data_IF_091661383751
#
_entry.id   IF_091661383751
#
_cell.length_a   1.000
_cell.length_b   1.000
_cell.length_c   1.000
_cell.angle_alpha   90.00
_cell.angle_beta   90.00
_cell.angle_gamma   90.00
#
_symmetry.space_group_name_H-M   'P 1'
#
loop_
_entity.id
_entity.type
_entity.pdbx_description
1 polymer ?
#
# COMPACT_ATOMS: atom_id res chain seq x y z
N UNK A 1 17.20 66.30 26.91
CA UNK A 1 17.96 65.04 26.36
C UNK A 1 17.24 64.52 25.46
N UNK A 2 17.83 64.38 24.19
CA UNK A 2 17.65 63.54 23.48
C UNK A 2 18.84 62.43 23.55
N UNK A 3 18.60 61.33 22.90
CA UNK A 3 17.80 60.13 21.79
C UNK A 3 18.01 58.88 21.77
N UNK A 4 17.42 58.24 21.03
CA UNK A 4 17.92 56.82 20.36
C UNK A 4 18.19 55.32 20.41
N UNK A 5 17.06 54.62 19.91
CA UNK A 5 17.83 53.26 19.31
C UNK A 5 18.89 52.64 19.28
N UNK A 6 18.15 50.96 19.04
CA UNK A 6 19.46 50.27 18.94
C UNK A 6 18.54 48.75 19.82
N UNK A 7 18.69 47.48 18.43
CA UNK A 7 19.29 46.98 17.39
C UNK A 7 19.09 45.76 17.11
N UNK A 8 18.85 45.23 15.82
CA UNK A 8 18.93 43.74 15.72
C UNK A 8 20.49 43.11 15.90
N UNK A 9 20.43 41.37 16.66
CA UNK A 9 21.63 40.68 16.55
C UNK A 9 21.32 39.16 15.42
N UNK A 10 22.01 39.03 14.68
CA UNK A 10 21.44 38.31 13.86
C UNK A 10 23.01 37.24 14.02
N UNK A 11 23.06 36.13 14.20
CA UNK A 11 23.80 35.22 14.32
C UNK A 11 24.12 34.45 13.32
N UNK A 12 25.25 34.42 12.28
CA UNK A 12 25.69 33.78 11.43
C UNK A 12 26.35 32.86 11.64
N UNK A 13 26.70 31.10 11.72
CA UNK A 13 27.47 30.28 12.34
C UNK A 13 28.29 30.13 10.47
N UNK A 14 29.44 29.75 10.55
CA UNK A 14 30.07 29.54 8.91
C UNK A 14 30.30 28.28 9.31
N UNK A 15 30.23 27.58 8.23
CA UNK A 15 30.67 26.22 7.54
C UNK A 15 32.10 26.46 7.17
N UNK A 16 32.93 25.60 7.93
CA UNK A 16 34.41 24.96 7.31
C UNK A 16 34.48 23.95 7.01
N UNK A 17 34.43 23.68 5.71
CA UNK A 17 35.10 22.59 4.40
C UNK A 17 36.23 22.15 4.76
N UNK A 18 36.38 21.10 5.48
CA UNK A 18 38.11 19.94 5.05
C UNK A 18 37.90 19.31 4.34
N UNK A 19 38.92 19.70 3.47
CA UNK A 19 39.18 18.64 2.14
C UNK A 19 40.09 17.47 2.87
N UNK A 20 39.69 16.61 1.86
CA UNK A 20 40.90 15.48 1.54
C UNK A 20 42.22 15.59 0.80
N UNK A 21 43.16 14.83 1.22
CA UNK A 21 44.44 14.71 0.64
C UNK A 21 45.04 13.38 1.42
N UNK A 22 46.40 12.83 0.33
CA UNK A 22 46.49 11.45 0.94
C UNK A 22 47.89 11.11 1.09
N UNK A 23 48.43 9.82 1.54
CA UNK A 23 49.69 9.48 1.70
C UNK A 23 49.39 9.40 3.60
N UNK A 24 50.69 8.00 3.90
CA UNK A 24 51.52 6.81 3.30
C UNK A 24 51.71 5.80 4.00
N UNK A 25 52.28 5.12 3.88
CA UNK A 25 52.88 3.91 4.09
C UNK A 25 53.86 3.65 6.02
N UNK A 26 53.49 3.28 6.81
CA UNK A 26 53.96 2.45 7.72
C UNK A 26 54.18 1.43 8.76
N UNK A 27 55.11 0.60 8.35
CA UNK A 27 55.30 -0.54 8.93
C UNK A 27 55.43 -0.51 10.43
N UNK A 28 55.64 -1.85 11.05
CA UNK A 28 56.16 -2.13 11.93
C UNK A 28 55.78 -2.46 13.83
N UNK A 29 55.43 -3.63 14.21
CA UNK A 29 56.18 -3.95 15.46
C UNK A 29 56.03 -3.73 16.51
N UNK A 30 55.26 -4.78 17.69
CA UNK A 30 56.10 -5.00 18.64
C UNK A 30 55.24 -5.04 20.10
N UNK A 31 55.02 -6.22 20.74
CA UNK A 31 55.25 -6.13 22.29
C UNK A 31 54.30 -6.34 23.04
N UNK A 32 53.57 -7.89 23.56
CA UNK A 32 53.82 -8.34 24.69
C UNK A 32 53.56 -7.52 25.90
N UNK A 33 52.66 -8.61 26.22
CA UNK A 33 52.90 -8.85 28.19
C UNK A 33 51.01 -8.61 28.25
N UNK A 34 50.32 -9.61 29.39
CA UNK A 34 51.09 -10.73 29.81
C UNK A 34 49.31 -10.93 31.01
N UNK A 35 49.19 -11.81 31.47
CA UNK A 35 48.38 -12.41 32.68
C UNK A 35 47.28 -12.91 32.97
N UNK A 36 46.88 -13.90 33.49
CA UNK A 36 45.50 -14.05 33.79
C UNK A 36 45.02 -15.44 33.34
N UNK A 37 45.60 -16.97 34.17
CA UNK A 37 45.15 -17.78 34.64
C UNK A 37 43.67 -18.21 35.13
N UNK A 38 42.55 -19.15 35.23
CA UNK A 38 42.78 -20.39 35.55
C UNK A 38 41.02 -20.59 35.33
N UNK A 39 40.77 -21.93 34.87
CA UNK A 39 41.09 -23.39 35.18
C UNK A 39 39.75 -24.08 34.68
N UNK A 40 39.58 -25.48 34.06
CA UNK A 40 39.04 -26.31 34.13
C UNK A 40 38.73 -27.12 32.48
N UNK A 41 39.41 -28.13 32.36
CA UNK A 41 39.46 -29.22 31.47
C UNK A 41 38.14 -30.12 31.76
N UNK A 42 37.27 -31.39 31.25
CA UNK A 42 37.75 -32.33 30.27
C UNK A 42 36.66 -33.02 29.82
N UNK A 43 36.71 -33.64 28.48
CA UNK A 43 37.61 -34.02 27.56
C UNK A 43 36.95 -34.45 25.76
N UNK A 44 37.64 -35.08 25.35
CA UNK A 44 37.45 -35.91 23.85
C UNK A 44 36.50 -35.66 23.19
N UNK A 45 37.01 -35.49 22.15
CA UNK A 45 37.11 -36.06 20.91
C UNK A 45 36.48 -36.27 19.82
N UNK A 46 36.24 -35.79 18.57
CA UNK A 46 37.45 -36.07 17.71
C UNK A 46 37.26 -35.46 16.40
N UNK A 47 37.95 -35.19 15.79
CA UNK A 47 38.43 -34.74 14.27
C UNK A 47 37.41 -35.32 13.22
N UNK A 48 37.10 -34.41 12.20
CA UNK A 48 38.29 -34.21 11.09
C UNK A 48 38.00 -33.83 9.81
N UNK A 49 39.21 -32.78 9.33
CA UNK A 49 39.07 -30.82 8.30
C UNK A 49 39.03 -31.66 6.93
N UNK A 50 38.75 -30.75 6.18
CA UNK A 50 38.72 -30.08 5.01
C UNK A 50 39.90 -30.99 3.71
N UNK A 51 38.92 -30.97 2.67
CA UNK A 51 40.38 -31.15 1.18
C UNK A 51 39.53 -31.99 0.71
N UNK A 52 39.25 -31.81 -0.66
CA UNK A 52 39.69 -30.52 -1.62
C UNK A 52 40.03 -31.04 -2.98
N UNK A 53 39.83 -29.96 -3.61
CA UNK A 53 39.97 -29.67 -4.71
C UNK A 53 39.80 -30.87 -6.62
N UNK A 54 38.98 -30.41 -7.45
CA UNK A 54 39.58 -30.63 -8.51
C UNK A 54 38.83 -31.01 -9.44
N UNK A 55 38.31 -30.38 -10.74
CA UNK A 55 37.79 -30.84 -12.08
C UNK A 55 36.73 -29.95 -12.72
N UNK A 56 37.57 -28.93 -13.48
CA UNK A 56 36.96 -28.52 -14.61
C UNK A 56 37.93 -28.94 -15.88
N UNK A 57 37.45 -28.76 -16.94
CA UNK A 57 36.45 -28.13 -17.84
C UNK A 57 35.44 -29.19 -18.85
N UNK A 58 34.21 -29.05 -19.24
CA UNK A 58 33.99 -28.94 -20.67
C UNK A 58 32.93 -28.30 -21.09
N UNK A 59 33.19 -27.25 -22.16
CA UNK A 59 32.61 -26.43 -23.10
C UNK A 59 31.43 -27.46 -23.63
N UNK A 60 30.22 -27.11 -23.77
CA UNK A 60 29.39 -26.80 -24.86
C UNK A 60 28.39 -26.16 -25.95
N UNK A 61 28.72 -25.54 -26.27
CA UNK A 61 28.16 -24.27 -27.47
C UNK A 61 26.98 -24.22 -27.61
N UNK A 62 26.36 -22.86 -27.96
CA UNK A 62 25.13 -22.46 -28.34
C UNK A 62 25.12 -22.47 -30.06
N UNK A 63 24.55 -23.10 -31.02
CA UNK A 63 24.01 -22.51 -31.70
C UNK A 63 22.66 -22.94 -32.36
N UNK A 64 22.76 -21.70 -33.44
CA UNK A 64 21.39 -21.35 -33.99
C UNK A 64 20.89 -22.39 -35.39
N UNK A 65 20.18 -22.31 -35.96
CA UNK A 65 18.89 -22.85 -37.03
C UNK A 65 18.21 -23.19 -37.39
N UNK A 66 16.85 -22.98 -38.02
CA UNK A 66 16.58 -22.31 -39.37
C UNK A 66 15.41 -22.62 -40.18
N UNK A 67 14.83 -21.83 -40.55
CA UNK A 67 13.73 -21.81 -41.41
C UNK A 67 12.39 -22.59 -41.84
N UNK A 68 11.25 -22.41 -42.13
CA UNK A 68 11.01 -21.62 -43.36
C UNK A 68 10.11 -21.45 -43.62
N UNK A 69 8.99 -20.32 -43.54
CA UNK A 69 7.65 -19.98 -44.71
C UNK A 69 6.65 -20.82 -44.67
N UNK A 70 5.16 -20.50 -45.68
CA UNK A 70 4.03 -20.62 -45.51
C UNK A 70 3.23 -19.93 -44.91
N UNK A 71 2.25 -18.46 -45.20
CA UNK A 71 2.66 -18.28 -46.34
C UNK A 71 0.65 -18.47 -46.55
N UNK A 72 -0.45 -17.32 -46.20
CA UNK A 72 -1.31 -16.71 -46.68
C UNK A 72 -2.04 -15.35 -47.01
N UNK A 73 -1.58 -14.43 -47.40
CA UNK A 73 -2.60 -13.28 -47.53
C UNK A 73 -4.17 -13.43 -48.08
N UNK A 74 -4.59 -12.78 -47.43
CA UNK A 74 -6.08 -12.18 -47.84
C UNK A 74 -6.71 -10.97 -47.20
N UNK A 75 -7.39 -9.72 -48.42
CA UNK A 75 -7.15 -8.31 -48.30
C UNK A 75 -8.64 -8.28 -48.44
N UNK A 76 -9.04 -7.68 -47.90
CA UNK A 76 -11.08 -6.94 -48.28
C UNK A 76 -11.69 -7.13 -47.74
N UNK A 77 -12.77 -6.00 -46.91
CA UNK A 77 -12.46 -4.80 -47.45
C UNK A 77 -13.67 -3.90 -46.85
N UNK A 78 -13.88 -2.70 -47.21
CA UNK A 78 -14.46 -2.14 -46.78
C UNK A 78 -15.86 -1.60 -47.18
N UNK A 79 -16.75 -1.06 -46.46
CA UNK A 79 -17.77 -0.07 -46.04
C UNK A 79 -18.97 -0.26 -46.17
N UNK A 80 -20.36 0.13 -45.93
CA UNK A 80 -20.83 1.13 -45.19
C UNK A 80 -22.00 1.23 -44.89
N UNK A 81 -22.07 2.49 -44.03
CA UNK A 81 -23.77 2.86 -43.99
C UNK A 81 -25.00 2.04 -43.67
N UNK A 82 -25.97 2.30 -42.46
CA UNK A 82 -27.50 2.47 -41.50
C UNK A 82 -28.11 3.10 -40.85
N UNK A 83 -28.34 4.21 -41.19
CA UNK A 83 -29.16 5.07 -39.98
C UNK A 83 -30.43 4.59 -40.33
N UNK A 84 -31.32 4.37 -39.37
CA UNK A 84 -32.77 4.76 -39.25
C UNK A 84 -32.93 4.94 -38.08
N UNK A 85 -33.71 6.36 -38.40
CA UNK A 85 -34.43 7.10 -37.40
C UNK A 85 -35.82 6.55 -37.61
N UNK A 86 -36.86 6.73 -36.90
CA UNK A 86 -38.59 7.10 -36.44
C UNK A 86 -38.73 6.48 -34.99
N UNK A 87 -38.70 7.42 -33.66
CA UNK A 87 -40.19 7.62 -34.07
C UNK A 87 -41.09 7.19 -32.44
N UNK A 88 -41.07 8.27 -31.35
CA UNK A 88 -42.03 9.15 -31.60
C UNK A 88 -43.34 8.50 -31.06
N UNK A 89 -43.77 8.47 -30.01
CA UNK A 89 -45.04 8.21 -28.97
C UNK A 89 -45.73 8.13 -27.43
N UNK A 90 -45.62 9.48 -27.78
CA UNK A 90 -46.45 10.22 -27.08
C UNK A 90 -47.66 9.71 -25.96
N UNK A 91 -48.08 9.34 -24.62
CA UNK A 91 -48.79 8.46 -24.35
C UNK A 91 -48.42 7.41 -22.85
N UNK A 92 -49.06 7.61 -21.66
CA UNK A 92 -49.91 8.12 -20.77
C UNK A 92 -49.45 8.26 -19.68
N UNK A 93 -49.64 9.43 -18.99
CA UNK A 93 -49.58 9.44 -17.09
C UNK A 93 -50.36 8.75 -16.50
N UNK A 94 -49.95 7.42 -15.80
CA UNK A 94 -51.10 6.84 -14.94
C UNK A 94 -50.26 6.84 -13.66
N UNK A 95 -50.73 8.08 -12.74
CA UNK A 95 -50.68 7.89 -11.48
C UNK A 95 -50.58 6.82 -10.14
N UNK A 96 -49.50 7.02 -9.21
CA UNK A 96 -50.10 6.75 -7.89
C UNK A 96 -50.09 5.80 -7.17
N UNK A 97 -49.27 4.49 -7.30
CA UNK A 97 -49.55 4.01 -6.11
C UNK A 97 -48.17 3.84 -4.98
N UNK A 98 -48.43 5.33 -4.24
CA UNK A 98 -46.93 5.18 -3.13
C UNK A 98 -47.47 3.93 -2.25
N UNK A 99 -46.39 2.96 -2.80
CA UNK A 99 -46.11 2.15 -1.46
C UNK A 99 -45.21 2.81 -0.49
N UNK A 100 -45.69 2.99 0.74
CA UNK A 100 -44.79 2.77 1.47
C UNK A 100 -43.87 2.10 1.95
N UNK A 101 -43.04 2.22 0.73
CA UNK A 101 -41.67 1.16 1.01
C UNK A 101 -41.15 1.92 2.22
N UNK A 102 -41.38 0.82 3.46
CA UNK A 102 -40.14 1.22 4.47
C UNK A 102 -38.91 1.18 4.48
N UNK A 103 -38.02 1.92 4.29
CA UNK A 103 -36.61 1.90 4.25
C UNK A 103 -36.31 0.99 4.18
N UNK A 104 -35.27 0.22 3.24
CA UNK A 104 -34.66 -1.11 3.15
C UNK A 104 -33.96 -0.57 4.67
N UNK A 105 -33.49 -1.55 5.72
CA UNK A 105 -32.26 -1.85 6.66
C UNK A 105 -31.56 -2.34 5.44
N UNK A 106 -31.10 -1.79 4.66
CA UNK A 106 -30.14 -2.34 3.57
C UNK A 106 -28.86 -3.02 4.15
N UNK A 107 -28.97 -3.80 3.58
CA UNK A 107 -27.73 -4.74 3.22
C UNK A 107 -26.35 -4.40 3.37
N UNK A 108 -25.34 -4.31 3.65
CA UNK A 108 -24.20 -3.97 3.25
C UNK A 108 -23.63 -4.30 1.90
N UNK A 109 -23.89 -4.27 1.03
CA UNK A 109 -23.68 -4.21 -0.82
C UNK A 109 -22.03 -3.79 -1.18
N UNK A 110 -21.62 -4.75 -2.37
CA UNK A 110 -20.68 -4.22 -2.87
C UNK A 110 -21.04 -2.65 -3.27
N UNK A 111 -21.95 -2.79 -4.08
CA UNK A 111 -22.43 -1.50 -4.72
C UNK A 111 -22.34 -0.55 -3.82
N UNK A 112 -23.34 -0.56 -2.82
CA UNK A 112 -23.36 0.16 -1.50
C UNK A 112 -22.00 0.81 -1.51
N UNK A 113 -20.88 0.32 -1.09
CA UNK A 113 -19.57 0.31 -0.95
C UNK A 113 -18.72 1.34 -1.71
N UNK A 114 -18.74 0.69 -3.01
CA UNK A 114 -18.40 1.09 -4.10
C UNK A 114 -18.64 2.21 -4.34
N UNK A 115 -20.30 2.51 -4.50
CA UNK A 115 -20.97 3.78 -4.70
C UNK A 115 -19.78 5.21 -3.72
N UNK A 116 -20.55 4.62 -2.71
CA UNK A 116 -19.97 5.42 -1.55
C UNK A 116 -18.44 5.98 -1.93
N UNK A 117 -17.65 5.00 -2.03
CA UNK A 117 -16.29 5.24 -2.35
C UNK A 117 -15.99 6.63 -3.56
N UNK A 118 -17.33 6.06 -4.77
CA UNK A 118 -17.21 7.19 -5.77
C UNK A 118 -17.78 8.46 -5.58
N UNK A 119 -18.74 8.79 -4.46
CA UNK A 119 -19.01 9.45 -4.00
C UNK A 119 -18.16 10.48 -3.40
N UNK A 120 -17.56 9.85 -2.45
CA UNK A 120 -16.66 9.97 -1.43
C UNK A 120 -15.30 11.29 -2.45
N UNK A 121 -14.80 10.47 -3.51
CA UNK A 121 -13.95 11.25 -4.14
C UNK A 121 -14.72 11.91 -4.99
N UNK A 122 -15.63 12.13 -5.53
CA UNK A 122 -16.70 13.19 -6.37
C UNK A 122 -16.65 14.98 -4.87
N UNK A 123 -17.27 14.32 -3.91
CA UNK A 123 -17.04 15.10 -3.12
C UNK A 123 -15.66 16.08 -2.58
N UNK A 124 -14.32 14.81 -2.43
CA UNK A 124 -13.28 15.56 -2.23
C UNK A 124 -12.76 16.53 -3.54
N UNK A 125 -12.98 15.84 -4.56
CA UNK A 125 -12.77 16.86 -5.53
C UNK A 125 -13.28 18.41 -5.73
N UNK A 126 -14.91 18.31 -5.75
CA UNK A 126 -15.64 19.57 -5.59
C UNK A 126 -14.85 20.03 -3.99
N UNK A 127 -14.10 19.90 -2.85
CA UNK A 127 -13.67 20.18 -1.78
C UNK A 127 -14.86 20.25 -0.53
N UNK A 128 -16.27 20.21 -1.43
CA UNK A 128 -17.38 20.29 -0.44
C UNK A 128 -18.11 18.95 -0.26
N UNK A 129 -17.86 18.55 1.31
CA UNK A 129 -18.39 16.86 1.66
C UNK A 129 -19.79 17.30 1.85
N UNK A 130 -20.95 18.37 1.38
CA UNK A 130 -22.42 18.23 1.39
C UNK A 130 -22.96 17.08 0.84
N UNK A 131 -22.93 16.59 0.17
CA UNK A 131 -23.42 15.61 -0.54
C UNK A 131 -23.10 14.19 -0.37
N UNK A 132 -22.47 14.04 0.64
CA UNK A 132 -21.84 12.71 1.59
C UNK A 132 -23.26 12.11 2.65
N UNK A 133 -23.68 11.27 2.31
CA UNK A 133 -24.38 10.41 3.29
C UNK A 133 -23.80 10.47 4.54
N UNK A 134 -23.50 11.41 5.49
CA UNK A 134 -22.59 11.53 7.01
C UNK A 134 -23.62 11.59 7.71
N UNK A 135 -23.36 10.08 8.66
CA UNK A 135 -24.00 9.79 10.38
C UNK A 135 -23.83 11.00 10.90
N UNK A 136 -25.13 11.55 12.23
CA UNK A 136 -24.96 12.40 13.16
C UNK A 136 -23.24 11.78 14.04
N UNK A 137 -22.61 12.75 14.11
CA UNK A 137 -21.07 12.85 14.72
C UNK A 137 -20.02 12.10 14.03
N UNK A 138 -20.19 12.19 12.72
CA UNK A 138 -19.32 10.97 11.83
C UNK A 138 -17.61 11.26 12.15
N UNK A 139 -16.96 10.30 12.48
CA UNK A 139 -15.60 10.46 13.01
C UNK A 139 -14.80 10.47 11.51
N UNK A 140 -13.89 11.62 11.21
CA UNK A 140 -12.67 12.00 10.49
C UNK A 140 -12.02 12.52 11.06
N UNK A 141 -11.14 11.43 10.29
CA UNK A 141 -9.25 11.75 10.33
C UNK A 141 -8.71 11.97 9.22
N UNK A 142 -7.62 13.22 9.40
CA UNK A 142 -5.64 12.88 8.36
C UNK A 142 -5.04 13.15 9.36
N UNK A 143 -4.30 11.80 8.32
CA UNK A 143 -3.03 11.65 9.21
C UNK A 143 -3.04 11.52 10.76
N UNK A 144 -3.82 10.90 11.21
CA UNK A 144 -3.92 10.66 12.65
C UNK A 144 -4.24 11.79 13.60
N UNK A 145 -4.85 12.92 12.32
CA UNK A 145 -5.21 13.83 13.25
C UNK A 145 -7.14 14.28 13.11
N UNK A 146 -7.55 14.15 14.43
CA UNK A 146 -9.06 14.43 14.03
C UNK A 146 -9.59 15.77 13.34
N UNK A 147 -10.46 15.92 12.69
CA UNK A 147 -11.15 17.09 12.24
C UNK A 147 -12.31 17.17 11.90
N UNK A 148 -13.03 18.04 11.25
CA UNK A 148 -14.39 17.93 10.67
C UNK A 148 -13.92 17.93 9.06
N UNK A 149 -14.71 17.44 8.79
CA UNK A 149 -15.05 16.52 6.90
C UNK A 149 -14.87 17.67 6.44
N UNK A 150 -14.13 17.94 5.50
CA UNK A 150 -14.07 19.61 4.35
C UNK A 150 -13.05 20.35 4.70
N UNK A 151 -12.72 20.40 5.82
CA UNK A 151 -11.95 22.17 6.61
C UNK A 151 -10.27 21.34 6.80
N UNK A 152 -10.09 20.19 6.46
CA UNK A 152 -8.28 20.29 6.16
C UNK A 152 -7.68 20.79 4.79
N UNK A 153 -6.41 20.76 4.44
CA UNK A 153 -6.02 21.30 3.66
C UNK A 153 -6.02 20.82 2.48
N UNK A 154 -6.04 19.10 2.37
CA UNK A 154 -6.20 18.07 1.21
C UNK A 154 -7.81 18.60 0.99
N UNK A 155 -8.33 18.30 2.11
CA UNK A 155 -9.75 18.35 1.55
C UNK A 155 -10.28 19.66 0.64
N UNK A 156 -9.54 20.69 0.66
CA UNK A 156 -9.53 22.00 0.13
C UNK A 156 -8.69 21.97 -1.10
N UNK A 157 -7.75 21.57 -1.50
CA UNK A 157 -7.02 21.97 -2.54
C UNK A 157 -6.93 20.37 -3.41
N UNK A 158 -7.49 19.12 -2.64
CA UNK A 158 -7.49 18.08 -3.45
C UNK A 158 -8.40 18.04 -5.27
N UNK A 159 -7.84 17.62 -5.92
CA UNK A 159 -7.91 17.47 -7.55
C UNK A 159 -8.73 15.94 -7.60
N UNK A 160 -8.91 16.16 -8.99
CA UNK A 160 -10.03 14.62 -9.35
C UNK A 160 -9.29 13.57 -9.24
N UNK A 161 -9.75 12.53 -8.87
CA UNK A 161 -8.94 11.51 -8.41
C UNK A 161 -8.06 11.28 -9.69
N UNK A 162 -6.95 10.23 -9.91
CA UNK A 162 -5.90 9.93 -10.89
C UNK A 162 -6.24 8.54 -10.87
N UNK A 163 -6.03 7.77 -9.72
CA UNK A 163 -6.44 6.02 -9.89
C UNK A 163 -6.82 5.89 -8.52
N UNK A 164 -7.65 4.90 -8.34
CA UNK A 164 -7.56 4.17 -7.02
C UNK A 164 -7.75 2.74 -7.57
N UNK A 165 -7.46 1.46 -6.39
CA UNK A 165 -7.44 0.54 -6.34
C UNK A 165 -8.44 0.41 -4.34
N UNK A 166 -9.63 -0.75 -4.88
CA UNK A 166 -10.13 -0.74 -3.58
C UNK A 166 -10.62 -2.06 -3.54
N UNK A 167 -10.96 -2.11 -2.08
CA UNK A 167 -11.51 -3.48 -1.50
C UNK A 167 -12.60 -3.07 -0.73
N UNK A 168 -13.86 -4.24 -1.10
CA UNK A 168 -14.96 -3.53 -0.65
C UNK A 168 -15.47 -4.95 0.60
N UNK A 169 -15.38 -4.99 2.04
CA UNK A 169 -15.31 -5.25 3.13
C UNK A 169 -17.39 -5.28 3.61
N UNK A 170 -17.72 -6.96 2.83
CA UNK A 170 -19.21 -6.24 2.94
C UNK A 170 -19.81 -6.93 4.02
N UNK A 171 -19.32 -8.02 4.84
CA UNK A 171 -19.31 -8.07 6.29
C UNK A 171 -18.83 -7.02 7.46
N UNK A 172 -17.78 -7.04 7.23
CA UNK A 172 -17.26 -5.45 8.23
C UNK A 172 -18.37 -4.06 7.83
N UNK A 173 -18.54 -4.11 6.82
CA UNK A 173 -19.53 -3.00 6.14
C UNK A 173 -18.66 -1.48 6.22
N UNK A 174 -17.34 -2.00 5.73
CA UNK A 174 -16.01 -1.23 5.43
C UNK A 174 -15.66 -1.37 3.73
N UNK A 175 -15.07 0.21 3.53
CA UNK A 175 -13.99 -0.43 2.24
C UNK A 175 -13.04 0.66 2.69
N UNK A 176 -12.09 -0.24 1.64
CA UNK A 176 -10.91 0.51 2.22
C UNK A 176 -10.29 0.93 0.25
N UNK A 177 -9.32 1.99 0.46
CA UNK A 177 -8.90 2.62 -1.20
C UNK A 177 -7.49 2.95 -0.97
N UNK A 178 -6.46 2.58 -1.36
CA UNK A 178 -5.23 3.54 -2.13
C UNK A 178 -5.36 3.96 -3.28
N UNK A 179 -5.11 5.69 -3.74
CA UNK A 179 -5.37 6.46 -4.54
C UNK A 179 -4.40 7.13 -4.90
N UNK A 180 -4.33 7.59 -5.90
CA UNK A 180 -3.69 8.81 -6.69
C UNK A 180 -4.33 9.92 -7.01
N UNK A 181 -3.77 11.14 -5.87
CA UNK A 181 -4.76 12.53 -5.92
C UNK A 181 -4.03 13.29 -6.05
N UNK A 182 -4.14 14.15 -6.76
CA UNK A 182 -3.19 15.54 -6.89
C UNK A 182 -3.88 16.87 -6.04
N UNK A 183 -2.66 17.24 -5.32
CA UNK A 183 -3.17 18.47 -4.35
C UNK A 183 -1.87 19.22 -4.76
N UNK A 184 -1.90 20.41 -5.01
CA UNK A 184 -1.80 22.17 -5.39
C UNK A 184 -0.84 21.28 -6.88
N UNK A 185 -1.32 20.93 -7.85
CA UNK A 185 -0.76 20.44 -8.94
C UNK A 185 0.24 19.10 -8.88
N UNK A 186 0.49 18.61 -7.44
CA UNK A 186 1.37 17.45 -7.55
C UNK A 186 -0.12 16.24 -6.90
N UNK A 187 0.74 14.93 -7.66
CA UNK A 187 0.32 13.47 -7.52
C UNK A 187 0.14 13.01 -6.29
N UNK A 188 -0.07 12.82 -5.22
CA UNK A 188 -0.06 12.35 -3.98
C UNK A 188 -0.45 10.81 -3.58
N UNK A 189 0.47 9.74 -3.43
CA UNK A 189 0.11 8.64 -2.52
C UNK A 189 -1.61 8.98 -1.51
N UNK A 190 -2.55 8.56 -1.60
CA UNK A 190 -3.43 8.54 -0.46
C UNK A 190 -3.91 6.88 -0.03
N UNK A 191 -4.15 6.95 1.25
CA UNK A 191 -5.44 5.88 1.54
C UNK A 191 -6.12 6.16 2.12
N UNK A 192 -7.42 5.65 2.21
CA UNK A 192 -8.50 5.89 2.64
C UNK A 192 -8.94 4.43 3.31
N UNK A 193 -9.77 4.49 4.54
CA UNK A 193 -11.11 3.88 5.21
C UNK A 193 -12.39 4.53 5.28
N UNK A 194 -13.55 3.95 4.90
CA UNK A 194 -14.85 4.20 5.35
C UNK A 194 -15.33 3.34 6.12
N UNK A 195 -16.24 3.40 7.10
CA UNK A 195 -17.40 2.27 7.75
C UNK A 195 -18.62 2.87 7.39
N UNK A 196 -19.62 2.28 7.21
CA UNK A 196 -20.79 2.37 6.76
C UNK A 196 -21.91 1.81 8.23
N UNK A 197 -22.71 2.43 8.17
CA UNK A 197 -23.75 1.81 9.35
C UNK A 197 -25.02 2.62 8.39
N UNK A 198 -26.24 1.80 8.60
CA UNK A 198 -27.20 2.46 7.87
C UNK A 198 -27.36 3.23 6.65
N UNK A 199 -26.41 2.53 5.97
CA UNK A 199 -26.03 3.85 4.71
C UNK A 199 -25.34 4.79 4.70
N UNK A 200 -25.04 5.15 5.86
CA UNK A 200 -24.59 6.45 6.33
C UNK A 200 -22.82 6.42 6.49
N UNK A 201 -22.11 7.28 6.25
CA UNK A 201 -20.41 7.26 6.92
C UNK A 201 -20.42 7.75 8.05
N UNK A 202 -19.97 6.55 8.96
CA UNK A 202 -19.50 6.84 10.10
C UNK A 202 -18.27 6.94 10.64
N UNK A 203 -17.47 6.42 10.20
CA UNK A 203 -15.87 6.46 9.76
C UNK A 203 -14.94 6.70 9.04
N UNK A 204 -14.27 7.94 8.77
CA UNK A 204 -13.44 8.00 7.69
C UNK A 204 -11.94 8.04 7.90
N UNK A 205 -11.06 7.82 7.53
CA UNK A 205 -9.49 8.05 7.88
C UNK A 205 -8.67 7.65 6.58
N UNK A 206 -8.23 9.07 6.37
CA UNK A 206 -7.37 9.55 5.12
C UNK A 206 -6.04 9.56 5.67
N UNK A 207 -5.07 8.88 4.84
CA UNK A 207 -3.60 8.68 4.90
C UNK A 207 -3.25 9.59 3.49
N UNK A 208 -2.45 10.93 3.69
CA UNK A 208 -2.40 11.87 2.83
C UNK A 208 -0.56 11.92 2.40
N UNK A 209 -0.16 11.42 1.66
CA UNK A 209 1.61 10.96 2.14
C UNK A 209 2.70 11.82 1.11
N UNK A 210 2.75 13.43 1.79
CA UNK A 210 3.46 14.43 1.24
C UNK A 210 4.84 14.40 0.97
N UNK A 211 5.69 15.03 0.21
CA UNK A 211 7.12 14.53 0.23
C UNK A 211 7.66 14.74 1.36
N UNK A 212 8.60 14.11 1.61
CA UNK A 212 9.14 14.40 3.11
C UNK A 212 8.08 13.76 4.55
N UNK A 213 7.19 13.39 3.87
CA UNK A 213 6.03 12.85 5.46
C UNK A 213 6.84 11.41 5.49
N UNK A 214 7.56 10.69 5.17
CA UNK A 214 8.06 9.45 5.60
C UNK A 214 9.57 9.18 5.35
N UNK A 215 10.12 9.15 6.58
CA UNK A 215 11.26 9.54 7.03
C UNK A 215 12.09 8.24 7.44
N UNK A 216 11.46 7.16 7.80
CA UNK A 216 12.50 5.99 7.81
C UNK A 216 13.77 5.37 7.14
N UNK A 217 14.77 5.25 7.96
CA UNK A 217 16.01 4.93 7.10
C UNK A 217 15.80 4.00 6.15
N UNK A 218 15.11 3.16 5.74
CA UNK A 218 14.79 2.33 4.57
C UNK A 218 13.93 3.09 3.55
N UNK A 219 13.56 4.00 3.90
CA UNK A 219 11.91 4.63 3.41
C UNK A 219 12.81 5.26 1.78
N UNK A 220 11.77 4.94 0.95
CA UNK A 220 12.07 5.17 -0.77
C UNK A 220 11.03 6.51 -0.57
N UNK A 221 11.14 7.17 -1.55
CA UNK A 221 11.11 8.12 -2.12
C UNK A 221 9.77 8.02 -3.07
N UNK A 222 7.89 8.59 -2.54
CA UNK A 222 7.22 8.12 -3.43
C UNK A 222 6.95 8.61 -4.89
N UNK A 223 6.25 7.61 -6.00
CA UNK A 223 6.34 7.57 -7.13
C UNK A 223 4.69 7.28 -7.61
N UNK A 224 3.85 8.02 -7.16
CA UNK A 224 2.77 7.93 -7.39
C UNK A 224 2.28 7.15 -8.75
N UNK A 225 2.95 7.85 -9.81
CA UNK A 225 2.83 7.34 -11.18
C UNK A 225 2.99 5.70 -11.60
N UNK A 226 4.32 5.18 -10.40
CA UNK A 226 4.14 3.91 -10.55
C UNK A 226 3.41 2.21 -9.71
N UNK A 227 2.33 3.53 -9.15
CA UNK A 227 0.90 2.91 -8.33
C UNK A 227 0.23 2.88 -9.40
N UNK A 228 -0.37 4.27 -10.64
CA UNK A 228 -1.45 3.87 -11.44
C UNK A 228 -0.53 2.73 -12.94
N UNK A 229 0.63 2.90 -12.86
CA UNK A 229 1.39 2.18 -14.04
C UNK A 229 1.20 0.52 -13.73
N UNK A 230 1.40 0.02 -12.51
CA UNK A 230 1.34 -1.84 -12.55
C UNK A 230 -0.15 -2.17 -12.15
N UNK A 231 -0.94 -0.94 -12.08
CA UNK A 231 -2.86 -1.11 -11.77
C UNK A 231 -3.03 -2.62 -12.18
N UNK A 232 -2.70 -2.59 -13.67
CA UNK A 232 -3.26 -3.26 -14.75
C UNK A 232 -3.23 -4.76 -14.70
N UNK A 233 -1.10 -4.76 -14.17
CA UNK A 233 -1.01 -6.32 -14.16
C UNK A 233 -1.11 -7.30 -13.12
N UNK A 234 -1.74 -5.97 -11.79
CA UNK A 234 -2.32 -6.64 -10.50
C UNK A 234 -3.70 -6.93 -10.82
N UNK A 235 -4.35 -6.47 -11.44
CA UNK A 235 -5.37 -6.65 -11.53
C UNK A 235 -6.37 -6.52 -10.50
N UNK A 236 -6.31 -5.36 -9.45
CA UNK A 236 -7.09 -4.70 -8.86
C UNK A 236 -8.63 -4.90 -8.37
N UNK A 237 -9.27 -4.83 -9.33
CA UNK A 237 -10.46 -4.65 -9.74
C UNK A 237 -11.02 -6.13 -9.70
N UNK A 238 -10.23 -6.83 -10.84
CA UNK A 238 -10.57 -8.19 -10.86
C UNK A 238 -10.94 -8.58 -10.32
N UNK A 239 -12.36 -9.96 -10.41
CA UNK A 239 -12.96 -11.00 -9.86
C UNK A 239 -12.18 -12.12 -9.84
N UNK A 240 -11.39 -12.88 -8.69
CA UNK A 240 -10.92 -13.64 -8.47
C UNK A 240 -11.86 -15.11 -8.89
N UNK A 241 -11.28 -16.45 -9.69
CA UNK A 241 -12.21 -17.22 -10.01
C UNK A 241 -12.78 -17.78 -8.39
N UNK A 242 -13.86 -18.31 -8.30
CA UNK A 242 -14.44 -18.65 -7.28
C UNK A 242 -13.69 -19.88 -6.96
N UNK A 243 -13.01 -20.62 -7.65
CA UNK A 243 -12.39 -21.74 -6.87
C UNK A 243 -10.82 -21.65 -6.38
N UNK A 244 -10.74 -20.50 -6.47
CA UNK A 244 -9.51 -19.80 -6.33
C UNK A 244 -9.36 -18.37 -4.90
N UNK A 245 -10.98 -18.23 -4.80
CA UNK A 245 -10.55 -17.21 -3.84
C UNK A 245 -10.72 -17.65 -2.18
N UNK A 246 -9.63 -16.92 -1.79
CA UNK A 246 -9.32 -16.88 -0.19
C UNK A 246 -10.99 -16.65 0.62
N UNK A 247 -11.17 -17.73 1.72
CA UNK A 247 -12.19 -17.35 2.54
C UNK A 247 -11.51 -16.20 3.03
N UNK A 248 -12.40 -15.30 3.92
CA UNK A 248 -12.79 -14.48 4.79
C UNK A 248 -11.79 -14.74 5.88
N UNK A 249 -11.39 -15.75 6.91
CA UNK A 249 -10.97 -16.59 7.25
C UNK A 249 -9.14 -16.35 7.19
N UNK A 250 -8.61 -16.88 6.22
CA UNK A 250 -7.68 -16.76 5.29
C UNK A 250 -6.99 -15.78 5.35
N UNK A 251 -7.91 -14.70 4.40
CA UNK A 251 -7.52 -12.94 3.90
C UNK A 251 -7.20 -12.50 5.58
N UNK A 252 -7.97 -12.30 6.63
CA UNK A 252 -7.96 -11.96 7.75
C UNK A 252 -6.76 -12.26 8.93
N UNK A 253 -6.53 -13.33 8.57
CA UNK A 253 -5.38 -14.06 8.93
C UNK A 253 -4.43 -13.85 8.28
N UNK A 254 -3.98 -13.99 7.36
CA UNK A 254 -2.48 -13.32 6.29
C UNK A 254 -2.20 -12.15 6.68
N UNK A 255 -3.36 -11.11 6.14
CA UNK A 255 -2.89 -9.87 6.82
C UNK A 255 -2.40 -9.69 8.51
N UNK A 256 -3.10 -10.17 9.23
CA UNK A 256 -2.75 -10.16 10.81
C UNK A 256 -1.38 -10.81 10.93
N UNK A 257 -0.92 -11.96 10.35
CA UNK A 257 0.15 -12.57 10.44
C UNK A 257 1.32 -12.17 9.62
N UNK A 258 1.13 -10.95 8.79
CA UNK A 258 2.05 -10.40 7.87
C UNK A 258 2.79 -9.09 9.09
N UNK A 259 1.58 -8.50 9.51
CA UNK A 259 2.56 -7.31 10.38
C UNK A 259 3.22 -7.83 11.65
N UNK A 260 2.58 -9.41 12.11
CA UNK A 260 3.24 -9.70 13.58
C UNK A 260 4.52 -10.63 13.18
N UNK A 261 4.21 -10.61 11.97
CA UNK A 261 5.54 -11.54 11.35
C UNK A 261 6.75 -10.77 11.21
N UNK A 262 6.59 -9.39 10.57
CA UNK A 262 7.36 -8.37 9.61
C UNK A 262 9.05 -8.70 10.42
N UNK A 263 9.77 -8.35 9.48
CA UNK A 263 10.16 -8.41 8.54
C UNK A 263 10.23 -9.72 7.81
N UNK A 264 9.66 -10.89 8.23
CA UNK A 264 10.21 -11.78 7.88
C UNK A 264 9.48 -12.70 6.49
N UNK A 265 8.58 -11.25 5.92
CA UNK A 265 8.19 -11.49 4.46
C UNK A 265 6.50 -12.18 4.24
N UNK A 266 6.29 -12.03 3.04
CA UNK A 266 5.03 -12.54 3.14
C UNK A 266 4.96 -14.21 2.72
N UNK A 267 3.68 -15.05 3.05
CA UNK A 267 3.26 -16.01 2.42
C UNK A 267 3.37 -16.28 1.33
N UNK A 268 3.65 -17.22 0.50
CA UNK A 268 3.89 -17.98 -0.86
C UNK A 268 3.33 -17.21 -2.10
N UNK A 269 4.16 -16.30 -2.40
CA UNK A 269 4.07 -15.10 -3.81
C UNK A 269 4.31 -15.97 -5.14
N UNK A 270 3.83 -15.04 -5.76
CA UNK A 270 4.37 -15.49 -7.45
C UNK A 270 5.74 -15.10 -8.00
N UNK A 271 6.31 -15.41 -8.80
CA UNK A 271 7.45 -14.89 -9.48
C UNK A 271 7.10 -13.50 -9.72
N UNK A 272 6.31 -13.01 -10.20
CA UNK A 272 5.67 -11.67 -10.67
C UNK A 272 5.31 -10.42 -9.57
N UNK A 273 5.40 -10.97 -8.14
CA UNK A 273 4.90 -10.75 -7.10
C UNK A 273 5.59 -9.18 -6.65
N UNK A 274 5.04 -8.38 -6.55
CA UNK A 274 5.71 -6.74 -6.68
C UNK A 274 5.34 -6.09 -5.69
N UNK A 275 5.98 -5.53 -4.44
CA UNK A 275 5.75 -4.53 -2.95
C UNK A 275 6.62 -3.22 -3.53
N UNK A 276 4.83 -1.95 -3.23
CA UNK A 276 5.62 -0.72 -3.33
C UNK A 276 5.23 0.15 -2.02
N UNK A 277 6.13 1.17 -1.49
CA UNK A 277 5.56 1.93 -0.79
C UNK A 277 5.51 3.41 -0.96
N UNK A 278 4.24 3.40 -1.34
CA UNK A 278 4.36 5.11 -1.62
C UNK A 278 4.41 5.03 -2.85
N UNK A 279 4.36 4.01 -3.73
CA UNK A 279 4.67 3.98 -5.14
C UNK A 279 5.93 3.63 -5.23
N UNK A 280 7.01 4.05 -4.36
CA UNK A 280 8.35 3.90 -4.35
C UNK A 280 8.76 2.33 -4.41
N UNK A 281 10.25 1.93 -4.52
CA UNK A 281 10.59 0.82 -4.23
C UNK A 281 10.39 0.00 -5.64
N UNK A 282 9.38 -0.64 -6.14
CA UNK A 282 9.68 -1.69 -6.67
C UNK A 282 10.19 -2.98 -6.63
N UNK A 283 9.96 -3.06 -5.60
CA UNK A 283 10.62 -4.41 -4.53
C UNK A 283 9.98 -5.93 -5.19
N UNK A 284 10.72 -7.01 -5.57
CA UNK A 284 9.82 -7.95 -5.48
C UNK A 284 9.70 -8.74 -4.46
N UNK A 285 8.46 -9.00 -3.97
CA UNK A 285 7.75 -9.67 -3.32
C UNK A 285 8.80 -10.94 -2.43
N UNK A 286 9.15 -11.41 -1.23
CA UNK A 286 10.04 -12.33 -0.64
C UNK A 286 8.98 -13.05 0.18
N UNK A 287 8.99 -14.61 -0.34
CA UNK A 287 8.76 -15.52 0.76
C UNK A 287 9.05 -15.50 2.28
N UNK A 288 8.69 -15.97 3.18
CA UNK A 288 9.49 -15.82 4.43
C UNK A 288 8.42 -16.18 5.90
N UNK A 289 7.13 -16.03 5.48
CA UNK A 289 6.31 -16.78 6.34
C UNK A 289 5.38 -17.53 5.88
N UNK A 290 4.97 -18.40 6.72
CA UNK A 290 4.43 -19.62 6.41
C UNK A 290 2.67 -18.93 6.52
N UNK A 291 2.43 -20.01 5.43
CA UNK A 291 1.10 -20.52 4.71
C UNK A 291 0.03 -21.15 5.50
N UNK A 292 0.12 -20.93 6.94
CA UNK A 292 -0.42 -21.45 7.78
C UNK A 292 -1.57 -20.87 8.27
N UNK A 293 -2.76 -20.63 8.41
CA UNK A 293 -3.70 -20.33 9.22
C UNK A 293 -3.78 -20.38 10.46
N UNK A 294 -3.90 -19.43 11.59
CA UNK A 294 -3.25 -19.80 13.37
C UNK A 294 -2.21 -20.36 14.04
N UNK A 295 -1.03 -19.83 13.00
CA UNK A 295 0.36 -19.84 13.78
C UNK A 295 0.54 -18.34 13.39
N UNK A 296 0.46 -17.59 14.14
CA UNK A 296 0.39 -16.05 14.29
C UNK A 296 1.97 -15.37 14.03
N UNK A 297 2.71 -16.53 13.59
CA UNK A 297 4.70 -15.68 13.79
C UNK A 297 4.61 -15.21 15.22
N UNK A 298 6.13 -15.97 15.87
CA UNK A 298 6.09 -15.55 16.79
C UNK A 298 6.99 -13.96 16.95
N UNK A 299 6.64 -13.51 17.93
CA UNK A 299 7.24 -12.08 18.53
C UNK A 299 6.08 -11.04 17.63
N UNK A 300 5.43 -10.64 17.74
CA UNK A 300 4.27 -9.62 17.55
C UNK A 300 5.12 -8.74 17.42
N UNK A 301 5.41 -8.33 16.50
CA UNK A 301 6.19 -6.41 16.52
C UNK A 301 5.18 -5.44 16.02
N UNK A 302 3.77 -5.73 14.80
CA UNK A 302 2.80 -4.79 14.76
C UNK A 302 1.71 -5.65 14.78
N UNK A 303 0.60 -5.15 15.48
CA UNK A 303 -0.83 -5.50 15.67
C UNK A 303 -1.58 -4.55 14.71
N UNK A 304 -1.98 -5.04 13.44
CA UNK A 304 -3.43 -4.57 12.72
C UNK A 304 -4.37 -4.00 13.77
N UNK A 305 -4.92 -2.30 13.76
CA UNK A 305 -6.21 -2.00 14.50
C UNK A 305 -7.42 -2.26 13.46
N UNK A 306 -7.17 -2.27 12.20
CA UNK A 306 -8.16 -2.71 11.42
C UNK A 306 -8.06 -3.65 10.06
N UNK A 307 -8.51 -4.66 10.29
CA UNK A 307 -8.35 -5.46 8.71
C UNK A 307 -9.72 -5.56 7.82
N UNK A 308 -9.84 -5.63 6.84
CA UNK A 308 -10.84 -5.53 5.75
C UNK A 308 -10.22 -6.81 5.23
N UNK A 309 -10.99 -7.73 4.13
CA UNK A 309 -10.93 -8.67 3.50
C UNK A 309 -12.40 -8.67 2.95
N UNK A 310 -11.70 -8.54 0.78
CA UNK A 310 -13.27 -8.43 0.00
C UNK A 310 -12.62 -10.02 -0.71
N UNK A 311 -13.45 -11.15 -0.26
CA UNK A 311 -13.19 -12.43 -1.02
C UNK A 311 -13.36 -12.36 -2.51
N UNK A 312 -14.37 -11.87 -2.93
CA UNK A 312 -14.71 -11.37 -4.47
C UNK A 312 -13.34 -11.30 -5.19
N UNK A 313 -12.62 -9.73 -4.95
CA UNK A 313 -11.41 -9.48 -5.72
C UNK A 313 -10.12 -10.41 -4.87
N UNK A 314 -10.47 -11.04 -3.56
CA UNK A 314 -8.97 -11.67 -3.22
C UNK A 314 -8.23 -10.40 -2.36
N UNK A 315 -8.79 -9.59 -2.49
CA UNK A 315 -8.12 -8.50 -1.37
C UNK A 315 -7.85 -8.29 0.25
N UNK A 316 -6.79 -8.36 0.76
CA UNK A 316 -7.26 -7.93 2.45
C UNK A 316 -5.96 -6.22 2.64
N UNK A 317 -6.63 -6.14 3.56
CA UNK A 317 -6.11 -4.84 3.91
C UNK A 317 -6.18 -4.63 5.72
N UNK A 318 -4.81 -4.03 5.79
CA UNK A 318 -4.60 -3.88 7.32
C UNK A 318 -4.01 -2.73 7.78
N UNK A 319 -4.43 -1.95 8.61
CA UNK A 319 -4.01 -0.43 9.06
C UNK A 319 -3.69 -0.74 10.59
N UNK A 320 -2.33 -0.15 10.79
CA UNK A 320 -1.43 -0.09 11.52
C UNK A 320 -0.60 0.73 11.93
N UNK A 321 -0.52 1.18 13.47
CA UNK A 321 0.77 1.71 13.52
C UNK A 321 2.06 0.86 13.00
N UNK A 322 2.66 1.87 12.15
CA UNK A 322 4.33 0.76 11.94
C UNK A 322 5.80 1.43 12.66
N UNK A 323 5.73 0.94 13.53
CA UNK A 323 7.15 1.59 14.34
C UNK A 323 8.11 0.87 14.12
N UNK A 324 8.60 0.37 13.09
CA UNK A 324 10.08 -0.85 12.87
C UNK A 324 11.58 0.14 12.86
N UNK A 325 11.56 0.18 14.04
CA UNK A 325 12.76 1.13 14.13
C UNK A 325 12.78 3.02 14.51
N UNK A 326 11.53 3.28 14.43
CA UNK A 326 11.00 4.76 14.00
C UNK A 326 9.81 4.87 14.92
N UNK A 327 9.50 6.30 15.32
CA UNK A 327 9.04 6.83 16.37
C UNK A 327 7.12 6.40 15.94
N UNK A 328 6.88 5.45 15.15
CA UNK A 328 5.34 5.27 14.38
C UNK A 328 5.01 5.90 13.12
N UNK A 329 4.65 5.35 12.28
CA UNK A 329 4.16 5.38 10.83
C UNK A 329 2.78 5.13 11.23
N UNK A 330 1.51 5.75 10.37
CA UNK A 330 0.56 5.46 10.07
C UNK A 330 0.19 4.74 8.78
N UNK A 331 0.20 3.72 8.74
CA UNK A 331 0.29 2.35 7.51
C UNK A 331 -0.94 2.08 7.27
N UNK A 332 -1.74 2.00 5.80
CA UNK A 332 -2.42 0.78 5.50
C UNK A 332 -1.83 -0.18 4.10
N UNK A 333 -1.46 -1.38 4.81
CA UNK A 333 -1.72 -2.22 3.65
C UNK A 333 -2.09 -2.54 3.03
N UNK A 334 -2.22 -3.29 1.56
CA UNK A 334 -3.40 -3.82 0.70
C UNK A 334 -2.20 -4.90 0.22
N UNK A 335 -2.77 -6.00 0.53
CA UNK A 335 -2.49 -7.19 -0.63
C UNK A 335 -3.21 -7.96 -1.44
N UNK A 336 -2.98 -8.14 -2.48
CA UNK A 336 -3.77 -8.92 -3.46
C UNK A 336 -3.54 -10.39 -3.41
N UNK A 337 -4.59 -11.56 -3.28
CA UNK A 337 -4.26 -13.16 -2.87
C UNK A 337 -5.64 -13.98 -4.11
N UNK A 338 -4.58 -14.11 -4.84
CA UNK A 338 -5.53 -16.09 -4.96
C UNK A 338 -4.45 -17.26 -5.47
N UNK A 339 -5.63 -18.48 -5.43
CA UNK A 339 -4.99 -19.19 -5.51
C UNK A 339 -4.04 -19.76 -4.62
N UNK A 340 -4.02 -19.06 -3.36
CA UNK A 340 -3.02 -19.44 -2.24
C UNK A 340 -1.92 -18.84 -2.27
N UNK A 341 -1.48 -17.50 -3.16
CA UNK A 341 -0.60 -16.81 -4.07
C UNK A 341 -0.78 -15.40 -3.16
N UNK A 342 0.18 -14.86 -2.74
CA UNK A 342 0.14 -13.54 -2.85
C UNK A 342 0.98 -12.97 -4.73
N UNK A 343 -0.38 -11.80 -5.03
CA UNK A 343 -0.04 -11.39 -6.12
C UNK A 343 0.58 -10.24 -6.05
N UNK A 344 0.18 -9.62 -5.22
CA UNK A 344 0.99 -8.29 -4.63
C UNK A 344 0.79 -7.61 -3.13
N UNK A 345 1.84 -6.80 -2.69
CA UNK A 345 1.62 -5.92 -1.77
C UNK A 345 1.99 -4.84 -1.71
N UNK A 346 0.73 -3.41 -1.48
CA UNK A 346 1.33 -2.08 -1.83
C UNK A 346 0.88 -1.81 -0.45
N UNK A 347 1.72 -0.65 0.11
CA UNK A 347 1.53 0.14 1.41
C UNK A 347 1.67 1.64 1.19
N UNK A 348 0.61 2.70 1.66
CA UNK A 348 0.29 3.76 1.96
C UNK A 348 0.61 3.83 3.63
N UNK A 349 2.26 5.02 3.43
CA UNK A 349 2.33 4.96 4.52
C UNK A 349 3.24 5.84 5.05
N UNK A 350 2.77 7.07 6.18
CA UNK A 350 3.84 8.41 6.47
C UNK A 350 3.77 8.66 8.33
N UNK A 351 5.09 9.16 8.80
CA UNK A 351 5.40 9.58 9.84
C UNK A 351 3.99 10.48 10.66
N UNK A 352 3.39 9.52 11.88
CA UNK A 352 2.47 10.02 12.52
C UNK A 352 2.83 10.38 13.82
N UNK A 353 4.42 9.69 14.44
CA UNK A 353 4.64 9.69 15.54
C UNK A 353 3.94 8.99 16.64
N UNK A 354 3.38 7.40 15.70
CA UNK A 354 2.73 6.51 16.66
C UNK A 354 1.38 7.11 16.88
N UNK A 355 0.82 8.26 16.12
CA UNK A 355 -0.72 8.31 16.56
C UNK A 355 -1.38 8.24 15.11
N UNK A 356 -2.83 7.30 15.50
CA UNK A 356 -4.03 6.98 14.61
C UNK A 356 -4.55 7.98 14.09
N UNK A 357 -5.54 8.61 15.74
CA UNK A 357 -6.57 9.53 15.91
C UNK A 357 -7.85 8.48 15.97
N UNK A 358 -7.25 6.87 16.24
CA UNK A 358 -8.50 6.40 16.50
C UNK A 358 -8.09 5.50 18.03
N UNK A 359 -7.43 6.05 18.75
CA UNK A 359 -7.46 5.86 20.43
C UNK A 359 -8.39 5.75 21.17
#
# INVERSE_FOLDING_TARGET
MNPSSFLSLGVALALTLGACGPGENGDATGGTGGGGASGGTVGSGSQSSAGGAGGTPQEASCASSGGASGGATSTGGAGPSGSTSSGGGSGAATGGTSGSGGAPGGDCTRELLDGLLDDYFAALAAGDPSSLPLAEGVKFTENGMQAEIGTTDFWRDAGEVKHSQRALDTEACSAGAQAVIPEGGRDLPVALRIKVEGSELTEIETIVVRPGDYTASFAVASNPAAIIAISDEIGWHDEVPEAERATREELTSWIDKYFRAFPSGVCDVTGACKRLENGGGNFSCRTGASCSAGDPGSGGTFIPRVILADEVRGIAIGLTIFDFMTDGHLDMHMIKMSGGQVHAVHAILRDTNGVSGWE
#
